data_IF_771108182274
#
_entry.id   IF_771108182274
#
_cell.length_a   1.000
_cell.length_b   1.000
_cell.length_c   1.000
_cell.angle_alpha   90.00
_cell.angle_beta   90.00
_cell.angle_gamma   90.00
#
_symmetry.space_group_name_H-M   'P 1'
#
loop_
_entity.id
_entity.type
_entity.pdbx_description
1 polymer ?
#
# COMPACT_ATOMS: atom_id res chain seq x y z
N UNK A 1 -26.32 -7.72 26.45
CA UNK A 1 -26.06 -8.27 25.20
C UNK A 1 -25.16 -7.90 24.46
N UNK A 2 -24.10 -8.74 24.29
CA UNK A 2 -22.85 -8.32 23.44
C UNK A 2 -23.21 -7.92 21.95
N UNK A 3 -23.23 -7.12 21.67
CA UNK A 3 -22.91 -6.29 20.78
C UNK A 3 -22.13 -7.17 19.44
N UNK A 4 -22.65 -7.88 18.60
CA UNK A 4 -21.90 -8.57 17.91
C UNK A 4 -21.58 -7.91 16.87
N UNK A 5 -20.07 -7.51 17.30
CA UNK A 5 -19.29 -6.17 16.25
C UNK A 5 -18.86 -7.10 14.87
N UNK A 6 -19.82 -7.49 13.49
CA UNK A 6 -19.33 -7.62 12.36
C UNK A 6 -18.29 -7.25 11.76
N UNK A 7 -17.19 -7.58 11.56
CA UNK A 7 -15.99 -6.77 11.31
C UNK A 7 -16.58 -7.30 9.45
N UNK A 8 -17.11 -6.52 8.96
CA UNK A 8 -16.31 -6.19 7.65
C UNK A 8 -15.57 -5.96 6.94
N UNK A 9 -15.54 -6.32 5.41
CA UNK A 9 -14.66 -5.72 4.61
C UNK A 9 -14.57 -4.96 4.23
N UNK A 10 -13.56 -3.92 4.16
CA UNK A 10 -14.05 -2.55 3.97
C UNK A 10 -12.54 -2.03 2.98
N UNK A 11 -13.21 -1.12 2.35
CA UNK A 11 -12.01 -0.45 1.51
C UNK A 11 -12.32 0.89 1.67
N UNK A 12 -10.76 1.81 2.03
CA UNK A 12 -11.29 3.22 1.70
C UNK A 12 -10.30 3.68 0.89
N UNK A 13 -10.59 4.98 0.31
CA UNK A 13 -9.61 5.72 -0.65
C UNK A 13 -8.84 6.96 -0.30
N UNK A 14 -7.56 6.94 -0.52
CA UNK A 14 -6.91 8.13 -0.29
C UNK A 14 -5.78 8.44 -1.38
N UNK A 15 -5.70 9.75 -1.20
CA UNK A 15 -4.30 10.83 -1.72
C UNK A 15 -3.20 10.50 -1.85
N UNK A 16 -2.90 9.49 -0.92
CA UNK A 16 -1.47 9.83 -0.23
C UNK A 16 -1.27 7.81 0.05
N UNK A 17 -0.01 7.75 0.05
CA UNK A 17 0.86 6.52 -0.16
C UNK A 17 0.60 5.75 1.38
N UNK A 18 0.66 6.90 2.46
CA UNK A 18 0.58 6.35 4.14
C UNK A 18 -1.02 6.56 4.30
N UNK A 19 -2.15 6.46 3.39
CA UNK A 19 -3.30 6.30 4.18
C UNK A 19 -3.63 7.76 5.02
N UNK A 20 -2.94 8.94 4.98
CA UNK A 20 -3.46 10.04 5.85
C UNK A 20 -4.76 11.12 5.30
N UNK A 21 -4.33 11.32 4.35
CA UNK A 21 -5.65 12.71 3.16
C UNK A 21 -5.93 11.69 2.68
N UNK A 22 -7.59 12.03 3.31
CA UNK A 22 -8.57 10.95 2.78
C UNK A 22 -9.30 11.22 1.37
N UNK A 23 -9.50 10.50 0.49
CA UNK A 23 -10.55 11.22 -0.73
C UNK A 23 -11.80 11.24 -0.19
N UNK A 24 -12.12 12.39 -0.67
CA UNK A 24 -13.53 12.94 -0.32
C UNK A 24 -14.69 11.94 -1.11
N UNK A 25 -15.71 11.86 -0.34
CA UNK A 25 -16.49 10.78 -1.13
C UNK A 25 -17.63 11.88 -1.99
N UNK A 26 -17.87 11.34 -3.17
CA UNK A 26 -18.60 11.44 -4.32
C UNK A 26 -20.47 11.78 -3.93
N UNK A 27 -21.02 12.87 -4.01
CA UNK A 27 -22.72 12.96 -3.97
C UNK A 27 -23.27 11.65 -4.62
N UNK A 28 -23.77 10.86 -3.31
CA UNK A 28 -24.67 9.17 -3.78
C UNK A 28 -24.05 8.39 -3.65
N UNK A 29 -22.29 8.32 -3.08
CA UNK A 29 -21.89 7.35 -2.34
C UNK A 29 -22.41 6.70 -1.09
N UNK A 30 -21.94 5.44 -1.13
CA UNK A 30 -22.39 4.64 0.57
C UNK A 30 -21.27 5.04 1.37
N UNK A 31 -21.40 6.60 2.22
CA UNK A 31 -20.54 6.56 3.32
C UNK A 31 -20.70 6.93 4.65
N UNK A 32 -20.54 5.87 4.69
CA UNK A 32 -20.60 5.36 6.71
C UNK A 32 -19.94 6.43 7.62
N UNK A 33 -18.81 6.95 6.61
CA UNK A 33 -17.98 8.30 7.49
C UNK A 33 -17.87 9.45 6.38
N UNK A 34 -19.09 10.88 6.65
CA UNK A 34 -18.23 11.77 5.59
C UNK A 34 -17.09 12.17 5.31
N UNK A 35 -16.17 12.40 5.79
CA UNK A 35 -14.84 12.54 6.16
C UNK A 35 -13.93 11.80 4.36
N UNK A 36 -14.33 9.84 4.80
CA UNK A 36 -13.69 8.84 3.76
C UNK A 36 -14.37 8.21 2.52
N UNK A 37 -14.25 8.38 1.80
CA UNK A 37 -14.64 7.46 0.51
C UNK A 37 -14.68 6.13 0.63
N UNK A 38 -15.40 5.14 1.20
CA UNK A 38 -15.27 4.04 1.85
C UNK A 38 -16.77 2.89 1.43
N UNK A 39 -15.91 2.13 0.76
CA UNK A 39 -16.77 1.27 0.78
C UNK A 39 -16.91 -0.34 1.79
N UNK A 40 -18.07 -0.49 2.26
CA UNK A 40 -18.10 -1.66 3.02
C UNK A 40 -18.93 -3.16 2.02
N UNK A 41 -18.20 -3.78 2.38
CA UNK A 41 -18.98 -5.37 1.72
C UNK A 41 -19.88 -5.63 2.57
N UNK A 42 -21.33 -5.85 1.99
CA UNK A 42 -22.42 -6.60 3.04
C UNK A 42 -21.37 -8.16 3.15
N UNK A 43 -21.06 -8.70 2.17
CA UNK A 43 -20.66 -10.30 2.15
C UNK A 43 -18.91 -10.10 2.62
N UNK A 44 -18.35 -10.50 3.80
CA UNK A 44 -17.15 -10.86 3.68
C UNK A 44 -16.49 -11.79 2.55
N UNK A 45 -15.17 -11.60 2.09
CA UNK A 45 -14.75 -12.73 1.09
C UNK A 45 -14.63 -13.96 1.86
N UNK A 46 -14.74 -14.90 0.88
CA UNK A 46 -14.81 -16.23 0.90
C UNK A 46 -13.45 -16.91 1.05
N UNK A 47 -12.30 -16.05 0.30
CA UNK A 47 -11.43 -16.09 0.45
C UNK A 47 -9.99 -14.96 0.37
N UNK A 48 -9.02 -15.09 1.44
CA UNK A 48 -8.17 -13.88 1.39
C UNK A 48 -6.94 -14.72 0.96
N UNK A 49 -5.92 -14.01 -0.52
CA UNK A 49 -4.57 -14.77 -0.20
C UNK A 49 -3.77 -13.12 -0.21
N UNK A 50 -2.58 -13.43 0.33
CA UNK A 50 -1.72 -13.11 0.37
C UNK A 50 -0.55 -13.49 0.30
N UNK A 51 0.30 -12.76 -0.68
CA UNK A 51 1.66 -13.65 -1.33
C UNK A 51 2.51 -12.76 -1.57
N UNK A 52 3.91 -12.95 -0.96
CA UNK A 52 5.05 -12.25 -0.60
C UNK A 52 5.88 -13.01 -1.65
N UNK A 53 6.63 -12.47 -3.00
CA UNK A 53 7.96 -13.01 -3.57
C UNK A 53 8.80 -12.50 -3.55
N UNK A 54 10.01 -13.61 -3.32
CA UNK A 54 11.57 -13.28 -3.10
C UNK A 54 12.14 -13.11 -4.91
N UNK A 55 12.52 -12.75 -5.29
CA UNK A 55 13.57 -12.84 -6.56
C UNK A 55 15.21 -13.23 -6.29
N UNK A 56 15.57 -14.05 -6.40
CA UNK A 56 17.05 -14.65 -6.54
C UNK A 56 17.33 -15.09 -7.86
N UNK A 57 19.12 -14.43 -7.79
CA UNK A 57 19.55 -15.35 -9.11
C UNK A 57 19.73 -16.22 -8.94
N UNK A 58 19.02 -17.39 -9.98
CA UNK A 58 19.97 -18.58 -9.47
C UNK A 58 20.81 -18.94 -11.23
N UNK A 59 21.93 -18.01 -11.18
CA UNK A 59 22.50 -18.75 -12.49
C UNK A 59 23.37 -19.71 -11.83
N UNK A 60 23.47 -20.78 -12.53
CA UNK A 60 24.21 -22.10 -12.67
C UNK A 60 25.64 -22.11 -13.67
N UNK A 61 26.89 -21.97 -12.47
CA UNK A 61 27.94 -22.50 -13.44
C UNK A 61 27.89 -23.65 -14.18
N UNK A 62 28.39 -24.12 -15.30
CA UNK A 62 28.37 -25.33 -15.92
C UNK A 62 29.62 -26.35 -15.30
N UNK A 63 28.49 -27.62 -14.39
CA UNK A 63 29.63 -28.57 -14.04
C UNK A 63 29.78 -28.80 -12.56
N UNK A 64 28.69 -27.91 -11.95
CA UNK A 64 28.64 -27.69 -10.38
C UNK A 64 27.36 -28.60 -10.34
N UNK A 65 26.67 -29.53 -9.42
CA UNK A 65 25.51 -29.84 -8.54
C UNK A 65 25.31 -28.98 -7.70
N UNK A 66 23.58 -28.26 -7.59
CA UNK A 66 23.43 -27.30 -6.26
C UNK A 66 23.81 -25.93 -6.95
N UNK A 67 22.54 -25.49 -6.36
CA UNK A 67 22.41 -23.90 -6.92
C UNK A 67 22.61 -22.91 -5.23
N UNK A 68 23.60 -22.10 -5.07
CA UNK A 68 23.44 -21.15 -4.25
C UNK A 68 22.65 -19.53 -4.61
N UNK A 69 21.26 -19.55 -4.20
CA UNK A 69 20.68 -18.62 -4.89
C UNK A 69 20.98 -17.35 -4.03
N UNK A 70 21.14 -16.24 -5.08
CA UNK A 70 22.05 -15.39 -4.34
C UNK A 70 20.30 -14.21 -4.46
N UNK A 71 20.31 -13.70 -3.12
CA UNK A 71 18.61 -12.52 -2.93
C UNK A 71 19.12 -11.42 -3.73
N UNK A 72 18.09 -11.06 -4.55
CA UNK A 72 18.04 -9.86 -5.40
C UNK A 72 16.86 -8.75 -4.50
N UNK A 73 15.99 -8.86 -4.49
CA UNK A 73 14.85 -8.48 -3.67
C UNK A 73 13.67 -8.67 -3.33
N UNK A 74 12.81 -8.59 -2.40
CA UNK A 74 11.33 -9.18 -2.11
C UNK A 74 10.86 -7.79 -2.62
N UNK A 75 9.52 -8.30 -3.21
CA UNK A 75 8.66 -7.71 -4.27
C UNK A 75 7.41 -7.19 -3.80
N UNK A 76 6.40 -6.20 -3.28
CA UNK A 76 5.48 -5.64 -2.73
C UNK A 76 4.67 -7.21 -2.37
N UNK A 77 3.48 -7.07 -1.46
CA UNK A 77 3.21 -8.14 -1.34
C UNK A 77 1.69 -8.00 -2.37
N UNK A 78 1.23 -9.17 -2.73
CA UNK A 78 -0.05 -9.00 -3.80
C UNK A 78 -1.18 -9.61 -2.76
N UNK A 79 -1.85 -9.14 -2.65
CA UNK A 79 -3.32 -9.07 -2.12
C UNK A 79 -4.48 -9.40 -3.11
N UNK A 80 -4.95 -10.86 -3.40
CA UNK A 80 -6.22 -11.05 -3.92
C UNK A 80 -7.29 -12.01 -3.31
N UNK A 81 -8.18 -11.01 -3.36
CA UNK A 81 -9.84 -10.97 -2.80
C UNK A 81 -10.79 -11.23 -3.58
N UNK A 82 -11.73 -12.67 -3.30
CA UNK A 82 -13.06 -12.37 -4.67
C UNK A 82 -14.00 -11.41 -3.53
N UNK A 83 -14.83 -11.03 -3.70
CA UNK A 83 -15.69 -9.79 -3.22
C UNK A 83 -17.33 -10.00 -4.14
N UNK A 84 -18.03 -10.00 -3.47
CA UNK A 84 -19.27 -10.01 -4.27
C UNK A 84 -20.34 -9.10 -3.59
N UNK A 85 -21.21 -8.80 -4.75
CA UNK A 85 -21.71 -7.18 -4.86
C UNK A 85 -22.96 -7.92 -4.70
N UNK A 86 -24.04 -7.86 -3.86
CA UNK A 86 -25.17 -8.74 -4.14
C UNK A 86 -26.27 -7.49 -3.41
N UNK A 87 -27.17 -6.32 -4.47
CA UNK A 87 -28.34 -5.91 -3.90
C UNK A 87 -29.39 -6.61 -3.19
N UNK A 88 -29.71 -7.45 -3.36
CA UNK A 88 -30.75 -8.40 -3.54
C UNK A 88 -30.46 -9.12 -1.65
N UNK A 89 -29.24 -8.86 -0.97
CA UNK A 89 -28.66 -9.24 0.05
C UNK A 89 -29.52 -8.61 1.26
N UNK A 90 -29.68 -8.82 2.47
CA UNK A 90 -29.91 -7.98 3.30
C UNK A 90 -29.47 -7.06 3.42
N UNK A 91 -30.59 -5.47 3.54
CA UNK A 91 -29.91 -4.29 3.69
C UNK A 91 -28.45 -4.31 4.41
N UNK A 92 -27.53 -3.02 4.25
CA UNK A 92 -26.76 -2.48 4.96
C UNK A 92 -27.95 -1.84 5.76
N UNK A 93 -27.90 -2.03 7.10
CA UNK A 93 -28.25 -0.48 8.04
C UNK A 93 -27.29 0.37 8.28
N UNK A 94 -27.40 2.02 7.82
CA UNK A 94 -26.56 2.72 8.12
C UNK A 94 -27.37 3.28 9.81
N UNK A 95 -26.55 3.43 10.43
CA UNK A 95 -27.12 3.94 12.08
C UNK A 95 -26.97 5.59 11.61
N UNK A 96 -28.45 6.08 11.80
CA UNK A 96 -28.38 7.27 11.92
C UNK A 96 -27.59 8.30 13.16
N UNK A 97 -26.56 9.09 12.73
CA UNK A 97 -25.53 9.74 13.45
C UNK A 97 -26.77 10.87 14.59
N UNK A 98 -27.49 11.12 14.59
CA UNK A 98 -28.54 12.11 15.46
C UNK A 98 -29.21 11.22 16.38
N UNK A 99 -29.93 9.97 16.49
CA UNK A 99 -30.87 9.17 16.87
C UNK A 99 -30.38 7.72 17.13
N UNK A 100 -29.20 6.98 16.76
CA UNK A 100 -28.90 6.21 16.57
C UNK A 100 -29.77 5.02 16.53
N UNK A 101 -30.46 5.22 15.36
CA UNK A 101 -31.71 4.76 15.21
C UNK A 101 -31.26 3.79 13.53
N UNK A 102 -31.44 2.25 13.61
CA UNK A 102 -30.81 1.78 11.80
C UNK A 102 -31.74 2.48 11.24
N UNK A 103 -31.07 3.11 9.52
CA UNK A 103 -31.97 3.74 8.60
C UNK A 103 -31.64 2.61 7.87
N UNK A 104 -32.70 2.00 6.93
CA UNK A 104 -32.77 1.24 5.55
C UNK A 104 -32.21 1.98 4.88
N UNK A 105 -30.75 1.38 3.84
CA UNK A 105 -30.47 2.58 2.98
C UNK A 105 -31.71 2.13 1.76
N UNK A 106 -31.08 3.50 0.79
CA UNK A 106 -31.94 3.01 -0.01
C UNK A 106 -31.51 1.81 -0.57
N UNK A 107 -32.42 0.70 -1.76
CA UNK A 107 -32.23 -0.21 -2.45
C UNK A 107 -31.71 0.77 -3.15
N UNK A 108 -30.02 0.62 -3.61
CA UNK A 108 -28.83 0.89 -4.66
C UNK A 108 -29.72 -0.32 -5.97
N UNK A 109 -29.61 -0.19 -7.02
CA UNK A 109 -29.22 -1.47 -7.84
C UNK A 109 -27.56 -1.44 -7.88
N UNK A 110 -27.49 -2.68 -8.40
CA UNK A 110 -25.98 -2.98 -8.73
C UNK A 110 -24.83 -2.39 -9.62
N UNK A 111 -25.59 -1.44 -10.55
CA UNK A 111 -25.12 -0.46 -11.58
C UNK A 111 -24.30 0.59 -10.55
N UNK A 112 -25.36 1.21 -9.73
CA UNK A 112 -24.65 1.91 -8.89
C UNK A 112 -23.58 1.74 -7.77
N UNK A 113 -24.07 0.76 -7.52
CA UNK A 113 -23.02 0.04 -6.31
C UNK A 113 -21.72 -0.27 -7.01
N UNK A 114 -21.82 -0.82 -8.43
CA UNK A 114 -20.68 -0.84 -9.43
C UNK A 114 -20.11 0.73 -9.38
N UNK A 115 -20.62 1.19 -9.65
CA UNK A 115 -20.12 3.02 -10.14
C UNK A 115 -19.54 3.36 -8.72
N UNK A 116 -19.85 3.23 -7.61
CA UNK A 116 -19.35 3.58 -6.23
C UNK A 116 -17.84 2.84 -6.31
N UNK A 117 -18.43 1.78 -6.68
CA UNK A 117 -16.51 0.72 -6.71
C UNK A 117 -15.46 1.31 -7.41
N UNK A 118 -15.76 1.77 -8.68
CA UNK A 118 -15.06 2.35 -9.89
C UNK A 118 -14.84 3.61 -9.41
N UNK A 119 -15.97 4.39 -9.14
CA UNK A 119 -15.12 5.54 -7.99
C UNK A 119 -13.97 5.23 -7.26
N UNK A 120 -14.05 4.52 -6.59
CA UNK A 120 -13.20 4.17 -5.24
C UNK A 120 -11.87 3.53 -5.63
N UNK A 121 -11.84 2.74 -6.58
CA UNK A 121 -10.37 2.44 -7.39
C UNK A 121 -10.37 2.82 -8.11
N UNK A 122 -10.46 3.87 -9.07
CA UNK A 122 -10.92 4.64 -10.71
C UNK A 122 -9.57 5.90 -10.37
N UNK A 123 -9.26 6.22 -11.38
CA UNK A 123 -8.32 7.30 -11.67
C UNK A 123 -8.91 8.67 -10.91
N UNK A 124 -7.93 9.25 -10.05
CA UNK A 124 -8.44 10.73 -9.56
C UNK A 124 -7.43 11.37 -10.46
N UNK A 125 -8.27 12.69 -10.70
CA UNK A 125 -7.79 13.65 -11.37
C UNK A 125 -7.41 14.49 -11.03
N UNK A 126 -7.30 14.63 -9.53
CA UNK A 126 -6.36 15.58 -8.63
C UNK A 126 -5.49 15.09 -8.27
N UNK A 127 -4.84 13.99 -8.17
CA UNK A 127 -3.89 13.23 -7.84
C UNK A 127 -3.15 12.40 -9.47
N UNK A 128 -3.72 12.70 -10.38
CA UNK A 128 -3.52 12.35 -11.60
C UNK A 128 -2.78 11.00 -11.54
N UNK A 129 -3.49 9.72 -10.86
CA UNK A 129 -3.50 8.97 -10.57
C UNK A 129 -4.31 8.08 -10.05
N UNK A 130 -4.53 6.49 -10.11
CA UNK A 130 -5.44 5.50 -9.27
C UNK A 130 -5.12 5.77 -7.60
N UNK A 131 -6.31 6.01 -7.26
CA UNK A 131 -6.65 6.37 -5.15
C UNK A 131 -5.66 5.02 -4.94
N UNK A 132 -4.97 5.34 -3.77
CA UNK A 132 -4.52 4.51 -2.81
C UNK A 132 -5.66 3.88 -1.94
N UNK A 133 -5.25 2.93 -1.53
CA UNK A 133 -5.90 2.01 -0.70
C UNK A 133 -6.14 1.47 0.71
N UNK A 134 -7.06 1.57 1.32
CA UNK A 134 -6.41 0.83 2.64
C UNK A 134 -7.77 -0.19 2.87
N UNK A 135 -7.01 -1.35 2.60
CA UNK A 135 -8.06 -2.85 3.08
C UNK A 135 -7.95 -2.88 4.50
N UNK A 136 -9.03 -3.15 4.85
CA UNK A 136 -9.58 -3.30 6.37
C UNK A 136 -10.44 -4.48 6.38
N UNK A 137 -9.98 -5.70 7.25
CA UNK A 137 -10.93 -6.76 7.76
C UNK A 137 -10.69 -7.18 9.27
N UNK A 138 -11.40 -6.63 10.41
CA UNK A 138 -11.33 -6.53 11.39
C UNK A 138 -9.93 -6.61 11.68
N UNK A 139 -9.04 -7.56 12.32
CA UNK A 139 -7.90 -7.96 13.14
C UNK A 139 -7.61 -8.52 12.00
N UNK A 140 -7.40 -9.18 10.85
CA UNK A 140 -7.38 -10.36 9.99
C UNK A 140 -6.08 -9.62 9.50
N UNK A 141 -6.77 -8.23 8.90
CA UNK A 141 -5.80 -7.25 7.13
C UNK A 141 -6.15 -6.16 7.92
N UNK A 142 -4.84 -5.17 7.85
CA UNK A 142 -4.74 -3.84 7.88
C UNK A 142 -3.60 -3.64 6.55
N UNK A 143 -4.10 -3.41 5.52
CA UNK A 143 -3.06 -2.82 4.88
C UNK A 143 -3.21 -1.72 3.99
N UNK A 144 -2.09 -0.49 3.42
CA UNK A 144 -1.92 0.29 2.34
C UNK A 144 -1.79 -0.62 1.20
N UNK A 145 -2.69 -0.06 0.08
CA UNK A 145 -2.47 -0.77 -1.12
C UNK A 145 -2.51 0.45 -2.69
N UNK A 146 -1.97 -0.32 -3.68
CA UNK A 146 -3.57 0.11 -5.02
C UNK A 146 -3.44 -0.97 -5.69
N UNK A 147 -4.94 -0.84 -6.53
CA UNK A 147 -5.48 -1.99 -7.47
C UNK A 147 -4.42 -2.07 -8.57
N UNK A 148 -4.28 -3.37 -8.73
CA UNK A 148 -3.75 -3.85 -9.71
C UNK A 148 -4.30 -4.27 -10.88
N UNK A 149 -5.32 -5.11 -10.92
CA UNK A 149 -6.16 -5.55 -11.53
C UNK A 149 -7.55 -5.75 -11.03
N UNK A 150 -8.73 -5.87 -11.90
CA UNK A 150 -9.44 -6.70 -11.43
C UNK A 150 -10.79 -7.00 -12.50
N UNK A 151 -11.49 -7.85 -12.16
CA UNK A 151 -12.14 -8.81 -13.16
C UNK A 151 -13.71 -8.61 -12.89
N UNK A 152 -14.65 -8.67 -13.30
CA UNK A 152 -16.10 -8.63 -12.91
C UNK A 152 -16.90 -9.63 -13.61
N UNK A 153 -17.20 -10.73 -12.74
CA UNK A 153 -18.26 -11.84 -13.20
C UNK A 153 -19.80 -11.04 -13.21
N UNK A 154 -20.68 -11.27 -13.88
CA UNK A 154 -21.91 -11.07 -13.45
C UNK A 154 -22.64 -12.29 -13.17
N UNK A 155 -23.50 -12.52 -12.84
CA UNK A 155 -24.21 -13.28 -12.49
C UNK A 155 -25.88 -12.95 -11.82
N UNK A 156 -26.41 -14.05 -12.00
CA UNK A 156 -28.24 -13.93 -11.97
C UNK A 156 -28.59 -12.94 -12.44
N UNK A 157 -29.33 -12.77 -13.58
CA UNK A 157 -30.28 -11.61 -14.28
C UNK A 157 -31.38 -11.77 -13.71
N UNK A 158 -32.27 -10.62 -14.28
CA UNK A 158 -33.46 -10.40 -14.10
C UNK A 158 -34.36 -11.10 -15.55
N UNK A 159 -35.56 -10.54 -15.07
CA UNK A 159 -36.30 -10.72 -16.48
C UNK A 159 -36.31 -9.95 -17.86
N UNK A 160 -35.29 -8.51 -17.43
CA UNK A 160 -35.07 -7.23 -18.20
C UNK A 160 -33.67 -7.80 -18.60
N UNK A 161 -32.91 -9.03 -18.28
CA UNK A 161 -31.55 -8.83 -18.80
C UNK A 161 -30.41 -8.21 -18.18
N UNK A 162 -30.84 -7.66 -16.97
CA UNK A 162 -30.06 -7.01 -16.24
C UNK A 162 -29.51 -7.92 -14.96
N UNK A 163 -28.49 -7.15 -14.82
CA UNK A 163 -27.50 -8.32 -13.77
C UNK A 163 -27.93 -7.91 -12.28
N UNK A 164 -28.21 -9.21 -11.55
CA UNK A 164 -28.91 -8.65 -10.17
C UNK A 164 -27.31 -9.02 -9.18
N UNK A 165 -26.73 -9.12 -9.67
CA UNK A 165 -25.60 -9.94 -8.45
C UNK A 165 -24.09 -9.91 -9.81
N UNK A 166 -22.58 -9.21 -8.75
CA UNK A 166 -21.63 -9.24 -9.42
C UNK A 166 -20.35 -10.00 -8.21
N UNK A 167 -19.56 -10.69 -8.92
CA UNK A 167 -18.61 -10.92 -8.09
C UNK A 167 -17.28 -10.48 -8.63
N UNK A 168 -16.55 -9.67 -8.12
CA UNK A 168 -14.98 -9.00 -8.50
C UNK A 168 -14.22 -9.45 -8.21
N UNK A 169 -13.33 -10.30 -8.62
CA UNK A 169 -11.80 -10.59 -8.45
C UNK A 169 -10.86 -9.78 -8.26
N UNK A 170 -10.47 -8.98 -7.01
CA UNK A 170 -9.85 -8.49 -7.70
C UNK A 170 -8.31 -8.34 -7.02
N UNK A 171 -6.90 -8.19 -7.50
CA UNK A 171 -5.66 -8.34 -6.90
C UNK A 171 -5.04 -6.80 -6.89
N UNK A 172 -4.66 -6.66 -5.55
CA UNK A 172 -4.32 -5.20 -4.74
C UNK A 172 -2.38 -6.00 -4.38
N UNK A 173 -2.00 -4.54 -4.70
CA UNK A 173 -0.35 -4.38 -4.66
C UNK A 173 -0.39 -3.52 -3.05
N UNK A 174 0.38 -4.49 -2.15
CA UNK A 174 0.57 -3.51 -1.11
C UNK A 174 1.70 -2.32 -1.50
N UNK A 175 1.35 -1.28 -0.67
CA UNK A 175 2.74 0.29 -0.87
C UNK A 175 2.72 0.60 0.14
N UNK A 176 4.15 0.92 0.46
CA UNK A 176 4.99 1.49 1.36
C UNK A 176 5.59 2.60 1.12
N UNK A 177 5.48 3.68 1.83
CA UNK A 177 6.21 4.87 1.79
C UNK A 177 7.44 4.57 1.57
N UNK A 178 8.12 5.42 0.85
CA UNK A 178 9.53 5.58 1.06
C UNK A 178 10.83 5.41 2.32
N UNK A 179 9.90 6.56 3.19
CA UNK A 179 10.52 6.26 4.52
C UNK A 179 10.85 5.12 5.24
N UNK A 180 9.32 4.85 5.14
CA UNK A 180 8.90 3.37 5.95
C UNK A 180 9.66 2.40 5.14
N UNK A 181 9.94 2.23 4.08
CA UNK A 181 10.73 1.46 3.45
C UNK A 181 12.23 1.51 4.04
N UNK A 182 12.83 2.94 4.00
CA UNK A 182 14.18 3.00 4.37
C UNK A 182 14.42 2.72 5.93
N UNK A 183 13.49 2.64 7.16
CA UNK A 183 13.78 2.27 8.10
C UNK A 183 13.51 1.00 8.11
N UNK A 184 12.05 0.00 7.65
CA UNK A 184 12.21 -1.27 7.71
C UNK A 184 13.82 -2.06 7.18
N UNK A 185 14.49 -1.35 6.13
CA UNK A 185 15.40 -2.26 5.61
C UNK A 185 16.98 -1.91 6.41
N UNK A 186 17.07 -1.03 7.18
CA UNK A 186 17.93 -0.43 8.14
C UNK A 186 18.93 -0.28 7.42
N UNK A 187 18.68 1.01 6.70
CA UNK A 187 19.87 1.67 5.52
C UNK A 187 20.83 2.59 6.53
N UNK A 188 20.36 2.91 7.84
CA UNK A 188 21.04 3.23 8.70
C UNK A 188 21.69 2.39 9.23
N UNK A 189 22.28 0.89 8.70
CA UNK A 189 22.84 0.10 9.56
C UNK A 189 24.34 0.43 8.51
N UNK A 190 25.61 0.17 9.55
CA UNK A 190 26.84 0.80 9.46
C UNK A 190 27.46 -0.57 8.11
N UNK A 191 26.75 -1.85 8.19
CA UNK A 191 27.19 -2.76 7.89
C UNK A 191 26.28 -2.69 5.83
N UNK A 192 25.50 -1.23 5.99
CA UNK A 192 25.28 -1.32 3.97
C UNK A 192 26.67 -0.23 3.84
N UNK A 193 26.91 -0.12 2.02
CA UNK A 193 27.29 1.08 1.58
C UNK A 193 26.20 2.30 1.14
N UNK A 194 26.44 3.54 1.56
CA UNK A 194 25.56 4.33 1.15
C UNK A 194 26.45 5.39 0.55
N UNK A 195 25.38 5.56 -0.58
CA UNK A 195 25.46 6.63 -1.47
C UNK A 195 24.82 8.25 -1.33
N UNK A 196 25.72 9.48 -0.69
CA UNK A 196 25.30 10.41 -0.11
C UNK A 196 24.96 11.15 -1.04
N UNK A 197 24.23 12.57 -1.48
CA UNK A 197 24.83 13.32 -1.84
C UNK A 197 24.37 14.75 -1.23
N UNK A 198 25.95 15.52 -0.97
CA UNK A 198 25.67 16.76 -0.06
C UNK A 198 24.98 17.37 -0.25
N UNK A 199 24.77 17.82 1.20
CA UNK A 199 23.76 18.76 1.46
C UNK A 199 24.74 20.33 1.87
N UNK A 200 23.58 21.24 1.42
CA UNK A 200 23.78 22.30 2.46
C UNK A 200 24.02 22.76 3.95
N UNK A 201 25.53 22.83 4.58
CA UNK A 201 25.35 22.43 5.54
C UNK A 201 25.90 21.11 6.45
N UNK A 202 26.17 20.44 5.05
CA UNK A 202 26.65 18.97 5.28
C UNK A 202 28.42 19.17 5.53
N UNK A 203 28.31 18.70 6.53
CA UNK A 203 30.31 18.23 7.21
C UNK A 203 30.82 16.70 7.11
N UNK A 204 31.89 16.07 6.37
CA UNK A 204 32.29 14.90 6.37
C UNK A 204 32.04 14.38 7.77
N UNK A 205 32.46 14.71 9.33
CA UNK A 205 31.95 14.49 10.66
C UNK A 205 30.74 13.78 10.99
N UNK A 206 29.83 15.05 10.52
CA UNK A 206 28.30 14.81 10.57
C UNK A 206 27.67 13.49 10.03
N UNK A 207 28.22 13.54 8.69
CA UNK A 207 27.76 12.60 7.65
C UNK A 207 28.10 11.06 8.46
N UNK A 208 29.66 11.10 8.65
CA UNK A 208 29.89 9.84 9.28
C UNK A 208 29.10 9.47 10.69
N UNK A 209 29.01 10.28 11.21
CA UNK A 209 28.07 9.85 13.25
C UNK A 209 26.48 9.51 12.33
N UNK A 210 26.15 10.40 11.29
CA UNK A 210 24.56 9.96 10.60
C UNK A 210 24.85 8.42 10.16
N UNK A 211 25.92 7.61 9.26
CA UNK A 211 25.68 7.04 8.60
C UNK A 211 26.44 5.56 9.35
N UNK A 212 27.23 6.03 10.13
CA UNK A 212 28.04 4.46 10.97
C UNK A 212 28.24 4.99 12.73
N UNK A 213 27.15 6.00 13.03
CA UNK A 213 27.32 6.44 14.38
C UNK A 213 28.72 6.73 14.92
N UNK A 214 29.73 7.01 14.21
CA UNK A 214 31.16 7.49 14.90
C UNK A 214 31.56 8.48 14.04
N UNK A 215 32.04 9.46 14.33
CA UNK A 215 32.66 10.27 13.81
C UNK A 215 34.48 9.97 13.14
N UNK A 216 34.38 9.09 13.82
CA UNK A 216 36.01 9.33 13.47
C UNK A 216 36.46 8.58 12.09
N UNK A 217 35.40 7.78 11.45
CA UNK A 217 35.61 7.42 10.31
C UNK A 217 35.63 8.47 8.98
N UNK A 218 35.89 9.86 9.46
CA UNK A 218 35.76 10.95 8.65
C UNK A 218 36.81 10.98 7.27
N UNK A 219 38.07 10.38 7.76
CA UNK A 219 39.28 10.55 7.53
C UNK A 219 39.48 9.35 6.07
N UNK A 220 38.51 8.65 6.71
CA UNK A 220 39.05 6.89 5.79
C UNK A 220 38.00 7.04 4.97
N UNK A 221 36.48 7.88 5.28
CA UNK A 221 36.02 8.10 3.80
C UNK A 221 36.00 9.34 2.90
N UNK A 222 37.06 10.26 3.49
CA UNK A 222 37.43 11.14 2.63
C UNK A 222 38.85 10.41 1.45
N UNK A 223 39.39 9.48 2.13
CA UNK A 223 40.05 8.77 1.62
C UNK A 223 39.69 8.17 0.25
N UNK A 224 38.81 7.21 0.60
CA UNK A 224 37.89 6.69 -0.56
C UNK A 224 37.21 7.41 -1.58
N UNK A 225 36.41 8.32 -1.46
CA UNK A 225 35.98 9.27 -2.34
C UNK A 225 36.81 10.58 -2.93
N UNK A 226 38.26 10.34 -2.51
CA UNK A 226 39.30 10.82 -3.34
C UNK A 226 39.44 12.55 -2.70
N UNK A 227 38.82 12.89 -1.48
CA UNK A 227 38.42 14.11 -1.24
C UNK A 227 39.60 14.93 -0.95
N UNK A 228 40.37 16.05 -1.35
CA UNK A 228 41.55 16.73 -1.46
C UNK A 228 41.15 17.65 -0.57
N UNK A 229 40.28 17.73 0.48
CA UNK A 229 39.59 19.07 1.01
C UNK A 229 38.77 18.02 2.18
N UNK A 230 38.90 18.11 3.70
CA UNK A 230 38.07 17.26 4.59
C UNK A 230 37.34 18.27 5.40
N UNK A 231 37.57 19.59 5.19
CA UNK A 231 36.50 20.87 5.60
C UNK A 231 35.32 21.43 4.30
N UNK A 232 35.36 21.22 3.77
CA UNK A 232 34.73 21.49 1.73
C UNK A 232 33.90 20.72 1.18
N UNK A 233 33.03 20.47 1.76
CA UNK A 233 32.24 19.94 0.46
C UNK A 233 31.66 20.45 -0.49
N UNK A 234 31.71 20.00 -1.81
CA UNK A 234 31.20 20.69 -2.66
C UNK A 234 29.28 20.29 -2.86
N UNK A 235 29.04 21.60 -3.08
CA UNK A 235 27.17 20.55 -2.76
C UNK A 235 26.77 19.78 -4.39
N UNK A 236 26.05 19.16 -3.83
CA UNK A 236 25.63 18.25 -5.07
C UNK A 236 26.45 17.01 -5.51
N UNK A 237 27.68 16.92 -4.38
CA UNK A 237 28.77 15.81 -4.51
C UNK A 237 27.92 15.04 -4.18
N UNK A 238 27.97 13.52 -4.72
CA UNK A 238 28.04 12.36 -4.28
C UNK A 238 29.22 11.30 -3.48
N UNK A 239 28.67 11.28 -2.22
CA UNK A 239 29.69 10.62 -1.64
C UNK A 239 29.91 8.87 -1.04
N UNK A 240 30.43 8.29 -1.30
CA UNK A 240 30.43 6.85 -1.13
C UNK A 240 30.86 6.41 0.09
N UNK A 241 30.07 5.61 0.82
CA UNK A 241 29.98 5.43 2.22
C UNK A 241 30.43 3.75 2.39
N UNK A 242 31.44 2.94 2.07
CA UNK A 242 31.69 1.81 2.30
C UNK A 242 30.54 1.19 3.66
N UNK A 243 30.53 -0.54 3.25
CA UNK A 243 30.12 -1.05 4.34
C UNK A 243 31.36 -1.16 5.78
N UNK A 244 30.86 -0.80 7.14
CA UNK A 244 32.50 -1.36 7.58
C UNK A 244 33.02 -2.79 8.08
N UNK A 245 33.70 -3.27 8.02
CA UNK A 245 33.77 -4.75 8.12
C UNK A 245 34.22 -5.06 9.81
#
# INVERSE_FOLDING_TARGET
MSETNFNYFEIAAYQDVDCTTAVAPQKGSDVFDSSVMLYRFPFNPSSLKIGTIHNYNISQPFGYSGINPKFIATKPRLVNVELVIDPSAEPLYTYSEDTGIPVKETEKTLSERMAIFDALVGYNSTSHRPNYLKLSWGTTLLMNTTLKEFHVIYGRFNEKGEPTRATIQAEFLEVISTTKMLTAQGRQSPDVSHMIEVQEGDTLPHLCERIYGDKKYYVEIAQINGLNSLRKLSLGTQLYFPPLK
#
